data_IF_286022992833
#
_entry.id   IF_286022992833
#
_cell.length_a   1.000
_cell.length_b   1.000
_cell.length_c   1.000
_cell.angle_alpha   90.00
_cell.angle_beta   90.00
_cell.angle_gamma   90.00
#
_symmetry.space_group_name_H-M   'P 1'
#
loop_
_entity.id
_entity.type
_entity.pdbx_description
1 polymer ?
#
# COMPACT_ATOMS: atom_id res chain seq x y z
N UNK A 1 22.23 15.01 -0.80
CA UNK A 1 23.48 15.57 -0.12
C UNK A 1 24.66 14.99 -1.21
N UNK A 2 25.05 13.53 -1.38
CA UNK A 2 26.43 13.31 -2.16
C UNK A 2 26.26 14.36 -3.26
N UNK A 3 25.20 14.15 -3.93
CA UNK A 3 25.50 15.15 -5.43
C UNK A 3 26.20 16.42 -5.21
N UNK A 4 25.79 17.20 -4.29
CA UNK A 4 26.26 18.37 -3.76
C UNK A 4 27.71 18.51 -3.70
N UNK A 5 28.31 17.44 -3.06
CA UNK A 5 29.94 16.83 -2.10
C UNK A 5 30.49 16.48 -3.45
N UNK A 6 30.41 16.08 -4.34
CA UNK A 6 30.66 15.21 -5.66
C UNK A 6 30.34 16.44 -6.60
N UNK A 7 29.64 17.43 -6.99
CA UNK A 7 29.19 18.42 -8.29
C UNK A 7 30.56 18.92 -8.90
N UNK A 8 31.74 19.34 -8.05
CA UNK A 8 32.72 19.85 -8.20
C UNK A 8 34.05 19.03 -9.46
N UNK A 9 33.61 17.43 -9.48
CA UNK A 9 34.32 16.76 -9.87
C UNK A 9 33.83 17.11 -11.49
N UNK A 10 34.80 16.20 -12.25
CA UNK A 10 34.60 16.69 -13.95
C UNK A 10 33.94 15.62 -14.24
N UNK A 11 33.24 15.90 -15.70
CA UNK A 11 31.51 15.31 -16.49
C UNK A 11 32.14 13.86 -16.09
N UNK A 12 33.46 14.37 -16.88
CA UNK A 12 34.07 12.59 -17.65
C UNK A 12 34.32 11.55 -16.17
N UNK A 13 34.36 11.89 -14.73
CA UNK A 13 33.96 10.86 -13.80
C UNK A 13 32.58 10.51 -13.18
N UNK A 14 31.43 11.38 -14.08
CA UNK A 14 30.44 10.96 -13.79
C UNK A 14 29.83 9.26 -13.72
N UNK A 15 30.87 8.18 -14.29
CA UNK A 15 30.68 7.12 -13.80
C UNK A 15 30.63 6.89 -12.77
N UNK A 16 32.20 7.02 -12.36
CA UNK A 16 32.81 6.90 -11.50
C UNK A 16 31.99 7.24 -10.08
N UNK A 17 31.17 8.65 -9.84
CA UNK A 17 30.32 9.08 -8.99
C UNK A 17 29.27 8.03 -9.00
N UNK A 18 28.82 7.67 -9.91
CA UNK A 18 27.29 7.20 -10.10
C UNK A 18 27.76 5.38 -9.52
N UNK A 19 28.52 4.17 -10.27
CA UNK A 19 28.90 3.28 -9.65
C UNK A 19 29.65 2.95 -8.78
N UNK A 20 30.35 4.03 -7.75
CA UNK A 20 31.57 3.89 -7.26
C UNK A 20 31.57 4.77 -6.08
N UNK A 21 31.15 6.10 -5.87
CA UNK A 21 31.23 6.90 -5.05
C UNK A 21 30.15 7.17 -4.78
N UNK A 22 29.06 7.24 -4.85
CA UNK A 22 27.65 6.83 -4.45
C UNK A 22 27.22 6.09 -3.68
N UNK A 23 27.72 4.67 -4.31
CA UNK A 23 27.31 3.50 -3.10
C UNK A 23 28.13 3.32 -2.02
N UNK A 24 29.81 3.82 -2.43
CA UNK A 24 30.32 3.85 -1.20
C UNK A 24 30.06 4.61 -0.06
N UNK A 25 29.99 5.73 -0.50
CA UNK A 25 30.18 6.96 0.69
C UNK A 25 28.34 7.30 1.60
N UNK A 26 27.36 6.34 0.42
CA UNK A 26 26.15 6.31 1.11
C UNK A 26 26.55 5.23 2.31
N UNK A 27 26.80 3.99 1.81
CA UNK A 27 26.69 2.91 2.47
C UNK A 27 27.71 3.52 3.68
N UNK A 28 28.43 3.91 3.66
CA UNK A 28 29.28 3.88 4.96
C UNK A 28 28.97 5.38 5.82
N UNK A 29 28.01 6.24 5.33
CA UNK A 29 27.38 7.43 6.06
C UNK A 29 26.78 7.04 6.74
N UNK A 30 25.61 6.02 5.98
CA UNK A 30 24.26 5.26 6.86
C UNK A 30 24.76 4.33 7.63
N UNK A 31 25.84 3.81 7.49
CA UNK A 31 26.41 2.59 8.04
C UNK A 31 26.83 3.16 10.07
N UNK A 32 27.68 4.50 9.32
CA UNK A 32 27.93 4.87 10.55
C UNK A 32 26.50 5.71 11.75
N UNK A 33 25.87 6.18 10.67
CA UNK A 33 24.86 6.97 11.62
C UNK A 33 23.93 5.42 12.22
N UNK A 34 23.59 4.66 11.46
CA UNK A 34 22.77 3.24 12.32
C UNK A 34 24.03 2.46 13.14
N UNK A 35 25.28 2.92 13.85
CA UNK A 35 26.08 2.26 14.44
C UNK A 35 25.92 3.60 15.59
N UNK A 36 25.58 4.98 15.49
CA UNK A 36 25.17 5.77 16.61
C UNK A 36 24.06 5.52 17.16
N UNK A 37 22.69 5.25 16.25
CA UNK A 37 21.23 5.13 16.65
C UNK A 37 21.18 3.46 16.99
N UNK A 38 21.84 2.12 16.91
CA UNK A 38 21.95 1.08 17.87
C UNK A 38 22.25 0.93 18.56
N UNK A 39 22.75 1.86 19.31
CA UNK A 39 22.86 1.58 20.97
C UNK A 39 21.79 1.89 21.47
N UNK A 40 21.12 3.32 21.73
CA UNK A 40 19.83 4.06 22.10
C UNK A 40 18.10 3.30 21.80
N UNK A 41 18.58 2.52 20.40
CA UNK A 41 17.49 1.58 20.27
C UNK A 41 17.68 0.45 20.68
N UNK A 42 18.01 -0.34 20.67
CA UNK A 42 19.27 -1.56 21.48
C UNK A 42 18.56 -1.63 22.92
N UNK A 43 18.96 -0.62 23.67
CA UNK A 43 18.34 -0.30 24.81
C UNK A 43 17.28 0.27 25.22
N UNK A 44 16.48 0.62 24.39
CA UNK A 44 14.89 0.96 24.12
C UNK A 44 13.88 -0.46 24.29
N UNK A 45 15.14 -1.74 22.58
CA UNK A 45 14.29 -2.51 22.90
C UNK A 45 14.30 -3.49 24.00
N UNK A 46 15.54 -3.53 24.50
CA UNK A 46 15.79 -4.53 26.12
C UNK A 46 14.91 -3.94 27.24
N UNK A 47 14.51 -2.51 27.40
CA UNK A 47 13.57 -2.22 28.27
C UNK A 47 12.04 -2.74 28.06
N UNK A 48 11.76 -2.61 26.75
CA UNK A 48 10.75 -3.58 26.38
C UNK A 48 10.53 -4.80 26.49
N UNK A 49 11.54 -5.45 26.62
CA UNK A 49 11.68 -6.79 26.74
C UNK A 49 11.47 -6.91 28.11
N UNK A 50 12.61 -6.58 29.01
CA UNK A 50 12.39 -6.84 30.34
C UNK A 50 10.86 -6.64 30.73
N UNK A 51 10.48 -5.30 30.78
CA UNK A 51 9.13 -4.94 30.73
C UNK A 51 8.06 -6.21 30.39
N UNK A 52 8.04 -7.07 29.48
CA UNK A 52 7.28 -8.07 29.14
C UNK A 52 7.59 -8.85 30.23
N UNK A 53 8.82 -9.40 30.32
CA UNK A 53 9.15 -10.38 31.39
C UNK A 53 8.71 -10.49 32.69
N UNK A 54 8.56 -9.00 33.09
CA UNK A 54 8.36 -8.54 34.11
C UNK A 54 6.87 -8.49 34.94
N UNK A 55 5.94 -8.69 33.27
CA UNK A 55 4.36 -9.17 33.93
C UNK A 55 3.82 -10.26 33.27
N UNK A 56 5.25 -11.30 33.38
CA UNK A 56 4.89 -12.68 33.28
C UNK A 56 4.07 -13.22 34.69
N UNK A 57 4.25 -12.75 35.98
CA UNK A 57 4.08 -13.51 37.06
C UNK A 57 2.90 -12.48 37.32
N UNK A 58 2.20 -11.29 36.53
CA UNK A 58 1.18 -10.54 36.69
C UNK A 58 -0.60 -11.18 36.41
N UNK A 59 -0.40 -12.46 35.57
CA UNK A 59 -1.27 -12.96 35.11
C UNK A 59 -1.73 -13.00 33.34
N UNK A 60 -2.73 -14.06 33.01
CA UNK A 60 -2.97 -14.16 31.86
C UNK A 60 -3.63 -12.52 31.20
N UNK A 61 -4.43 -11.93 31.86
CA UNK A 61 -4.99 -10.96 31.34
C UNK A 61 -4.13 -9.64 30.66
N UNK A 62 -3.15 -9.14 32.14
CA UNK A 62 -2.02 -8.51 31.84
C UNK A 62 -1.24 -8.28 31.00
N UNK A 63 -0.91 -9.83 31.23
CA UNK A 63 0.21 -10.40 30.32
C UNK A 63 0.22 -10.32 28.50
N UNK A 64 -1.24 -10.84 28.04
CA UNK A 64 -2.14 -10.97 26.90
C UNK A 64 -2.33 -9.68 26.72
N UNK A 65 -2.92 -8.43 27.78
CA UNK A 65 -3.24 -7.07 27.42
C UNK A 65 -1.73 -6.32 26.51
N UNK A 66 -1.24 -6.81 27.03
CA UNK A 66 0.79 -5.97 26.76
C UNK A 66 1.09 -6.47 25.40
N UNK A 67 1.00 -8.04 25.12
CA UNK A 67 1.41 -8.64 23.88
C UNK A 67 0.41 -8.14 23.44
N UNK A 68 -0.66 -8.06 23.03
CA UNK A 68 -2.05 -7.62 22.13
C UNK A 68 -1.77 -6.37 21.45
N UNK A 69 -1.84 -5.49 22.46
CA UNK A 69 -0.94 -3.88 22.33
C UNK A 69 -0.08 -3.77 21.65
N UNK A 70 1.13 -4.30 21.94
CA UNK A 70 2.72 -4.26 21.58
C UNK A 70 2.72 -4.93 19.98
N UNK A 71 1.82 -5.57 19.91
CA UNK A 71 1.62 -6.54 18.46
C UNK A 71 1.07 -6.15 17.21
N UNK A 72 0.07 -5.15 17.94
CA UNK A 72 -0.90 -4.82 16.79
C UNK A 72 -0.72 -2.73 16.49
N UNK A 73 0.00 -2.29 17.57
CA UNK A 73 0.28 -0.87 17.69
C UNK A 73 1.07 -0.30 16.36
N UNK A 74 1.85 -0.93 15.89
CA UNK A 74 2.70 -0.44 14.75
C UNK A 74 3.10 -1.52 13.75
N UNK A 75 2.49 -2.45 14.05
CA UNK A 75 1.94 -3.61 13.22
C UNK A 75 3.44 -4.52 12.25
N UNK A 76 4.23 -4.83 13.09
CA UNK A 76 5.61 -5.14 12.21
C UNK A 76 6.35 -4.10 12.73
N UNK A 77 6.65 -2.98 13.29
CA UNK A 77 7.63 -1.72 13.31
C UNK A 77 8.13 -2.30 14.81
N UNK A 78 8.94 -1.46 15.21
CA UNK A 78 9.77 -1.99 16.49
C UNK A 78 8.92 -2.37 17.74
N UNK A 79 8.46 -1.86 18.52
CA UNK A 79 7.27 -2.08 19.18
C UNK A 79 6.77 -3.22 19.09
N UNK A 80 5.78 -4.57 17.35
CA UNK A 80 5.53 -5.44 17.37
C UNK A 80 7.05 -6.44 17.51
N UNK A 81 7.86 -6.12 17.23
CA UNK A 81 9.23 -6.74 16.71
C UNK A 81 9.72 -6.87 18.86
N UNK A 82 9.81 -5.95 19.42
CA UNK A 82 10.48 -6.35 21.20
C UNK A 82 9.53 -7.38 21.24
N UNK A 83 8.34 -7.63 21.14
CA UNK A 83 7.06 -8.64 21.55
C UNK A 83 7.50 -9.79 20.88
N UNK A 84 7.84 -9.68 19.35
CA UNK A 84 8.00 -10.99 18.81
C UNK A 84 9.53 -11.76 19.24
N UNK A 85 10.35 -10.62 19.10
CA UNK A 85 11.94 -11.47 19.73
C UNK A 85 11.75 -11.39 21.30
N UNK A 86 11.12 -10.94 22.02
CA UNK A 86 10.67 -11.69 23.43
C UNK A 86 10.06 -12.61 23.28
N UNK A 87 9.21 -13.04 22.70
CA UNK A 87 8.88 -14.14 22.17
C UNK A 87 9.29 -15.78 21.83
N UNK A 88 10.35 -15.40 20.87
CA UNK A 88 11.45 -15.62 20.53
C UNK A 88 12.51 -16.63 21.40
N UNK A 89 13.27 -15.46 22.34
CA UNK A 89 13.44 -15.84 23.04
C UNK A 89 13.65 -16.70 24.17
N UNK A 90 12.09 -16.22 24.91
CA UNK A 90 11.44 -17.30 25.65
C UNK A 90 11.15 -18.91 25.17
N UNK A 91 10.70 -18.69 23.48
CA UNK A 91 10.74 -20.22 23.00
C UNK A 91 12.22 -21.07 22.78
N UNK A 92 13.09 -19.67 23.13
CA UNK A 92 14.31 -20.95 22.44
C UNK A 92 14.65 -21.68 23.76
N UNK A 93 14.55 -20.91 25.01
CA UNK A 93 15.19 -21.42 26.62
C UNK A 93 13.84 -22.00 26.95
N UNK A 94 12.58 -22.38 26.29
CA UNK A 94 11.45 -23.18 26.41
C UNK A 94 12.32 -24.68 26.04
N UNK A 95 12.58 -24.60 24.74
CA UNK A 95 12.82 -25.66 23.79
C UNK A 95 13.70 -26.37 24.00
N UNK A 96 15.33 -25.78 24.84
CA UNK A 96 16.41 -25.95 25.66
C UNK A 96 15.77 -26.76 26.99
N UNK A 97 14.83 -26.32 27.99
CA UNK A 97 14.88 -27.02 29.02
C UNK A 97 13.90 -28.12 28.37
N UNK A 98 13.28 -28.36 27.50
CA UNK A 98 12.51 -29.47 26.90
C UNK A 98 11.25 -29.80 27.56
N UNK A 99 10.08 -30.76 26.86
CA UNK A 99 8.66 -30.91 27.17
C UNK A 99 8.42 -31.34 28.75
N UNK A 100 7.53 -30.65 29.16
CA UNK A 100 6.75 -31.25 30.65
C UNK A 100 7.67 -29.96 31.87
N UNK A 101 8.49 -29.44 31.02
CA UNK A 101 9.27 -28.37 32.33
C UNK A 101 7.99 -27.06 32.20
N UNK A 102 8.44 -26.74 33.50
CA UNK A 102 7.20 -25.19 33.59
C UNK A 102 8.09 -23.62 32.73
N UNK A 103 9.42 -23.78 32.06
CA UNK A 103 10.00 -23.21 31.55
C UNK A 103 9.30 -23.30 30.04
N UNK A 104 9.41 -24.40 29.57
CA UNK A 104 8.50 -24.49 27.97
C UNK A 104 7.13 -24.48 27.98
N UNK A 105 7.02 -25.03 29.02
CA UNK A 105 5.06 -24.47 29.21
C UNK A 105 4.98 -22.79 29.24
N UNK A 106 5.73 -21.93 29.63
CA UNK A 106 5.49 -20.69 29.77
C UNK A 106 6.21 -20.00 28.51
N UNK A 107 7.17 -21.10 28.07
CA UNK A 107 8.04 -19.83 26.65
C UNK A 107 6.77 -20.20 25.36
N UNK A 108 6.56 -21.65 25.30
CA UNK A 108 5.75 -22.17 24.07
C UNK A 108 4.01 -21.25 24.57
N UNK A 109 3.93 -21.57 25.59
CA UNK A 109 2.59 -20.16 25.66
C UNK A 109 2.05 -18.91 25.38
N UNK A 110 3.63 -18.42 25.48
CA UNK A 110 4.06 -16.93 25.24
C UNK A 110 4.14 -16.66 23.94
N UNK A 111 4.75 -17.47 22.88
CA UNK A 111 5.11 -17.70 21.92
C UNK A 111 3.61 -17.89 20.98
N UNK A 112 2.49 -18.49 21.19
CA UNK A 112 0.95 -18.93 20.82
C UNK A 112 0.31 -17.38 21.15
N UNK A 113 0.48 -16.94 22.52
CA UNK A 113 0.07 -15.39 22.50
C UNK A 113 0.48 -14.38 21.90
N UNK A 114 1.94 -14.47 21.34
CA UNK A 114 2.00 -13.41 20.16
C UNK A 114 1.86 -13.98 18.72
N UNK A 115 1.75 -14.99 18.69
CA UNK A 115 1.63 -15.10 17.58
C UNK A 115 0.10 -15.29 17.07
N UNK A 116 -0.86 -15.63 18.04
CA UNK A 116 -1.91 -15.24 17.98
C UNK A 116 -2.55 -13.90 17.66
N UNK A 117 -2.02 -12.21 18.74
CA UNK A 117 -2.17 -11.62 18.44
C UNK A 117 -1.20 -10.60 17.07
N UNK A 118 -0.53 -11.38 16.25
CA UNK A 118 0.19 -10.77 15.09
C UNK A 118 -1.17 -11.54 14.12
N UNK A 119 -1.43 -12.53 13.96
CA UNK A 119 -2.68 -12.95 13.26
C UNK A 119 -3.75 -11.75 12.91
N UNK A 120 -4.10 -11.58 14.39
CA UNK A 120 -5.78 -10.96 13.88
C UNK A 120 -5.75 -9.59 13.37
N UNK A 121 -4.71 -8.43 13.09
CA UNK A 121 -4.68 -7.56 12.45
C UNK A 121 -5.36 -7.80 11.07
N UNK A 122 -4.80 -8.09 10.39
CA UNK A 122 -5.06 -8.68 8.89
C UNK A 122 -6.72 -9.09 8.77
N UNK A 123 -6.68 -10.10 9.52
CA UNK A 123 -8.00 -10.77 9.90
C UNK A 123 -9.11 -9.49 10.18
N UNK A 124 -9.28 -9.11 10.88
CA UNK A 124 -9.78 -7.99 11.04
C UNK A 124 -10.00 -7.14 10.13
N UNK A 125 -9.45 -6.55 9.42
CA UNK A 125 -9.21 -6.22 8.11
C UNK A 125 -10.08 -6.88 7.11
N UNK A 126 -10.03 -8.11 6.71
CA UNK A 126 -10.67 -9.17 5.67
C UNK A 126 -11.96 -8.98 6.40
N UNK A 127 -12.05 -9.52 7.29
CA UNK A 127 -13.91 -9.98 8.08
C UNK A 127 -14.36 -8.07 7.67
N UNK A 128 -13.90 -7.26 7.91
CA UNK A 128 -14.55 -5.67 8.04
C UNK A 128 -14.71 -5.26 6.29
N UNK A 129 -13.58 -5.79 5.46
CA UNK A 129 -14.57 -5.54 3.81
C UNK A 129 -15.31 -6.61 3.36
N UNK A 130 -15.27 -7.79 4.15
CA UNK A 130 -16.14 -8.35 3.88
C UNK A 130 -17.90 -8.53 4.07
N UNK A 131 -17.94 -7.89 5.54
CA UNK A 131 -19.00 -7.95 6.41
C UNK A 131 -19.46 -6.28 5.96
N UNK A 132 -18.26 -5.29 5.71
CA UNK A 132 -19.21 -4.04 5.67
C UNK A 132 -18.66 -3.59 4.00
N UNK A 133 -18.76 -4.46 3.10
CA UNK A 133 -18.58 -4.01 2.01
C UNK A 133 -18.67 -2.42 0.98
N UNK A 134 -20.37 -2.33 1.65
CA UNK A 134 -20.20 -0.79 1.12
C UNK A 134 -19.61 0.46 1.78
N UNK A 135 -18.72 0.02 3.07
CA UNK A 135 -18.39 1.15 3.81
C UNK A 135 -16.63 1.27 2.77
N UNK A 136 -16.72 0.56 2.41
CA UNK A 136 -14.73 0.25 1.96
C UNK A 136 -14.51 0.25 0.37
N UNK A 137 -13.57 0.98 -0.21
CA UNK A 137 -13.42 1.19 -1.19
C UNK A 137 -12.88 -0.24 -2.15
N UNK A 138 -13.40 -0.45 -3.44
CA UNK A 138 -12.77 -1.54 -4.12
C UNK A 138 -11.24 -2.05 -3.64
N UNK A 139 -10.54 -0.71 -3.75
CA UNK A 139 -9.19 -1.21 -3.28
C UNK A 139 -8.87 -1.72 -1.55
N UNK A 140 -9.52 -1.38 -1.03
CA UNK A 140 -9.55 -2.18 0.34
C UNK A 140 -9.97 -3.17 0.54
N UNK A 141 -11.48 -3.37 -0.52
CA UNK A 141 -11.78 -5.14 -0.79
C UNK A 141 -10.82 -6.14 -0.98
N UNK A 142 -9.69 -5.78 -2.63
CA UNK A 142 -9.03 -6.86 -3.15
C UNK A 142 -7.87 -6.50 -2.06
N UNK A 143 -7.19 -5.43 -1.13
CA UNK A 143 -6.22 -5.68 0.02
C UNK A 143 -6.43 -6.28 1.03
N UNK A 144 -7.77 -6.29 1.86
CA UNK A 144 -8.79 -6.98 2.51
C UNK A 144 -8.84 -8.48 2.28
N UNK A 145 -9.09 -8.48 1.36
CA UNK A 145 -9.22 -9.92 0.62
C UNK A 145 -7.50 -10.93 0.64
N UNK A 146 -6.58 -10.17 0.41
CA UNK A 146 -5.04 -10.33 0.19
C UNK A 146 -5.23 -10.92 1.92
N UNK A 147 -5.25 -10.14 2.58
CA UNK A 147 -4.59 -10.12 3.85
C UNK A 147 -5.84 -11.21 4.37
N UNK A 148 -6.63 -12.10 4.21
CA UNK A 148 -7.00 -13.42 4.51
C UNK A 148 -5.58 -14.54 4.45
N UNK A 149 -4.89 -14.30 3.52
CA UNK A 149 -3.77 -15.11 3.27
C UNK A 149 -2.71 -14.44 4.44
N UNK A 150 -2.51 -13.50 4.43
CA UNK A 150 -1.70 -12.61 4.72
C UNK A 150 -1.58 -12.97 6.63
N UNK A 151 -2.60 -12.71 6.89
CA UNK A 151 -2.78 -13.08 8.47
C UNK A 151 -2.88 -14.93 8.78
N UNK A 152 -2.90 -15.28 7.78
CA UNK A 152 -3.05 -16.97 7.88
C UNK A 152 -1.53 -17.34 8.06
N UNK A 153 -0.50 -16.54 7.12
CA UNK A 153 0.86 -17.20 7.31
C UNK A 153 1.82 -15.83 8.64
N UNK A 154 0.59 -15.56 9.16
CA UNK A 154 1.42 -14.61 10.51
C UNK A 154 1.74 -13.54 10.22
N UNK A 155 1.69 -12.71 9.29
CA UNK A 155 2.46 -11.27 8.03
C UNK A 155 1.37 -9.93 8.61
N UNK A 156 1.72 -9.95 9.85
CA UNK A 156 0.78 -8.50 10.27
C UNK A 156 0.58 -7.25 9.53
N UNK A 157 1.71 -6.99 8.51
CA UNK A 157 2.17 -5.64 7.77
C UNK A 157 0.64 -5.97 7.25
N UNK A 158 -0.03 -6.65 6.77
CA UNK A 158 -1.12 -6.62 5.56
C UNK A 158 -1.97 -5.43 6.34
N UNK A 159 -2.52 -5.38 7.45
CA UNK A 159 -2.99 -4.16 7.96
C UNK A 159 -2.65 -2.89 7.92
N UNK A 160 -1.36 -2.51 8.03
CA UNK A 160 -0.79 -0.96 7.77
C UNK A 160 -1.80 0.15 6.89
N UNK A 161 -1.91 -0.72 5.45
CA UNK A 161 -2.52 0.37 5.16
C UNK A 161 -4.10 0.79 5.35
N UNK A 162 -4.88 -0.04 5.94
CA UNK A 162 -5.95 0.24 6.48
C UNK A 162 -6.12 1.02 7.69
N UNK A 163 -4.62 1.02 8.58
CA UNK A 163 -4.59 2.21 9.77
C UNK A 163 -4.08 3.33 9.40
N UNK A 164 -3.23 3.12 8.17
CA UNK A 164 -2.47 5.13 7.93
C UNK A 164 -3.43 5.61 7.28
N UNK A 165 -4.34 4.99 6.66
CA UNK A 165 -5.84 6.10 6.31
C UNK A 165 -6.66 6.34 7.61
N UNK A 166 -6.71 6.23 8.99
CA UNK A 166 -7.50 6.38 9.80
C UNK A 166 -6.68 6.30 11.09
N UNK A 167 -5.44 6.71 11.45
CA UNK A 167 -4.53 6.52 12.31
C UNK A 167 -4.73 5.47 13.41
N UNK A 168 -5.75 7.36 14.39
CA UNK A 168 -6.55 7.06 16.14
C UNK A 168 -7.71 6.00 16.41
N UNK A 169 -8.57 5.75 15.26
CA UNK A 169 -9.77 4.95 15.53
C UNK A 169 -9.32 3.33 14.69
N UNK A 170 -8.57 3.25 14.05
CA UNK A 170 -7.94 2.15 13.48
C UNK A 170 -6.76 1.34 14.44
N UNK A 171 -6.25 2.04 15.09
CA UNK A 171 -5.35 1.29 15.91
C UNK A 171 -5.69 0.94 17.02
N UNK A 172 -6.61 1.11 18.20
CA UNK A 172 -7.19 1.08 19.26
C UNK A 172 -7.92 -0.09 18.84
N UNK A 173 -8.60 -0.45 17.62
CA UNK A 173 -9.73 -1.70 17.45
C UNK A 173 -8.76 -2.77 17.34
N UNK A 174 -7.30 -2.79 16.14
CA UNK A 174 -6.94 -3.43 15.97
C UNK A 174 -5.75 -4.25 17.18
N UNK A 175 -5.21 -3.12 18.25
CA UNK A 175 -5.28 -3.31 19.61
C UNK A 175 -5.52 -4.13 20.58
N UNK A 176 -6.74 -3.99 20.59
CA UNK A 176 -8.32 -4.61 21.28
C UNK A 176 -8.53 -5.67 20.75
N UNK A 177 -8.43 -6.31 19.48
CA UNK A 177 -8.72 -7.48 18.85
C UNK A 177 -7.74 -8.50 19.32
N UNK A 178 -6.44 -7.82 18.94
CA UNK A 178 -5.12 -8.92 19.26
C UNK A 178 -5.08 -9.44 20.58
N UNK A 179 -5.60 -8.32 21.74
CA UNK A 179 -5.84 -8.44 23.20
C UNK A 179 -5.99 -9.33 23.37
N UNK A 180 -7.69 -9.62 22.75
CA UNK A 180 -8.45 -10.47 23.13
C UNK A 180 -7.45 -11.87 23.17
N UNK A 181 -7.56 -11.51 21.55
CA UNK A 181 -6.92 -13.39 21.08
C UNK A 181 -6.10 -13.70 22.38
N UNK A 182 -5.20 -12.99 22.02
CA UNK A 182 -3.65 -12.66 23.18
C UNK A 182 -4.06 -13.83 24.47
N UNK A 183 -4.57 -13.21 25.28
CA UNK A 183 -5.56 -13.32 26.44
C UNK A 183 -6.28 -14.29 26.35
N UNK A 184 -7.31 -15.10 25.76
CA UNK A 184 -7.90 -16.21 25.23
C UNK A 184 -6.69 -17.68 25.09
N UNK A 185 -5.51 -17.08 24.66
CA UNK A 185 -4.67 -18.10 23.71
C UNK A 185 -3.78 -18.32 25.10
N UNK A 186 -3.78 -17.62 26.04
CA UNK A 186 -2.86 -17.85 27.16
C UNK A 186 -4.26 -18.68 28.14
N UNK A 187 -5.53 -18.19 28.51
CA UNK A 187 -6.26 -19.10 28.91
C UNK A 187 -6.22 -20.19 28.90
N UNK A 188 -6.59 -20.74 27.52
CA UNK A 188 -6.46 -22.28 27.00
C UNK A 188 -5.65 -22.80 27.03
N UNK A 189 -4.47 -22.27 27.68
CA UNK A 189 -3.31 -23.34 27.55
C UNK A 189 -2.90 -23.65 26.06
N UNK A 190 -2.40 -22.78 25.14
CA UNK A 190 -2.08 -23.25 23.81
C UNK A 190 -0.48 -23.24 23.57
N UNK A 191 -0.30 -23.98 23.47
CA UNK A 191 1.40 -24.02 23.33
C UNK A 191 1.58 -24.02 21.91
N UNK A 192 2.47 -23.01 21.38
CA UNK A 192 3.26 -23.24 20.28
C UNK A 192 4.78 -23.25 19.80
N UNK A 193 5.26 -24.83 19.75
CA UNK A 193 6.92 -24.81 19.86
C UNK A 193 7.28 -24.14 18.15
N UNK A 194 6.58 -23.25 17.79
CA UNK A 194 7.58 -22.96 16.35
C UNK A 194 7.64 -21.29 16.33
N UNK A 195 8.45 -20.42 16.07
CA UNK A 195 8.68 -19.36 16.28
C UNK A 195 7.97 -18.30 15.16
N UNK A 196 7.56 -18.90 13.93
CA UNK A 196 6.43 -18.11 13.30
C UNK A 196 5.60 -19.29 12.12
N UNK A 197 4.60 -18.77 11.47
CA UNK A 197 3.90 -19.40 10.27
C UNK A 197 2.27 -19.66 10.10
N UNK A 198 1.76 -19.00 11.18
CA UNK A 198 0.32 -18.83 11.31
C UNK A 198 0.12 -20.36 11.78
N UNK A 199 -1.21 -20.37 10.83
CA UNK A 199 -1.61 -21.57 10.50
C UNK A 199 -1.16 -22.56 9.93
N UNK A 200 -0.23 -22.01 9.48
CA UNK A 200 0.87 -23.70 8.74
C UNK A 200 1.93 -24.40 10.23
N UNK A 201 1.68 -23.91 10.76
CA UNK A 201 1.93 -24.63 12.03
C UNK A 201 1.23 -25.21 12.69
N UNK A 202 -0.12 -24.87 12.82
CA UNK A 202 -1.32 -25.64 13.32
C UNK A 202 -0.72 -27.07 13.58
N UNK A 203 -0.48 -27.90 12.96
CA UNK A 203 -0.16 -29.59 12.87
C UNK A 203 0.48 -29.28 14.28
N UNK A 204 1.61 -28.93 15.15
CA UNK A 204 2.73 -29.05 16.39
C UNK A 204 1.99 -27.80 17.18
N UNK A 205 1.11 -27.48 16.98
CA UNK A 205 0.16 -26.53 17.92
C UNK A 205 -0.25 -27.31 19.09
N UNK A 206 -0.10 -27.61 20.15
CA UNK A 206 -1.00 -27.92 21.49
C UNK A 206 -2.08 -27.21 21.48
N UNK A 207 -3.27 -27.40 21.95
CA UNK A 207 -4.56 -26.68 21.63
C UNK A 207 -5.11 -25.91 20.76
N UNK A 208 -4.34 -26.84 19.46
CA UNK A 208 -4.59 -26.07 18.12
C UNK A 208 -5.92 -25.57 18.02
N UNK A 209 -7.22 -26.10 18.23
CA UNK A 209 -8.46 -25.65 17.84
C UNK A 209 -9.06 -24.53 18.68
N UNK A 210 -8.21 -24.69 20.01
CA UNK A 210 -8.92 -23.45 20.99
C UNK A 210 -8.16 -22.37 20.35
N UNK A 211 -6.51 -22.47 19.91
CA UNK A 211 -5.76 -21.14 19.25
C UNK A 211 -6.70 -20.52 17.89
N UNK A 212 -7.08 -21.44 17.85
CA UNK A 212 -7.72 -21.14 16.18
C UNK A 212 -9.22 -19.96 16.96
N UNK A 213 -9.95 -20.44 17.23
CA UNK A 213 -10.97 -19.95 18.56
C UNK A 213 -10.50 -18.84 19.03
N UNK A 214 -9.59 -18.56 19.92
CA UNK A 214 -8.83 -17.05 20.27
C UNK A 214 -8.56 -16.09 19.38
N UNK A 215 -7.75 -16.57 18.19
CA UNK A 215 -7.93 -15.92 17.39
C UNK A 215 -9.16 -15.10 16.87
N UNK A 216 -9.93 -15.98 16.02
CA UNK A 216 -11.45 -15.93 15.45
C UNK A 216 -12.20 -14.95 16.09
N UNK A 217 -12.13 -14.97 17.61
CA UNK A 217 -12.81 -14.49 18.30
C UNK A 217 -12.28 -12.85 18.48
N UNK A 218 -10.98 -12.98 18.40
CA UNK A 218 -10.46 -11.29 18.63
C UNK A 218 -10.36 -10.49 17.30
N UNK A 219 -10.67 -11.41 15.68
CA UNK A 219 -11.15 -10.78 15.05
C UNK A 219 -11.87 -10.14 14.44
N UNK A 220 -13.29 -11.56 14.85
CA UNK A 220 -14.84 -10.59 14.48
C UNK A 220 -15.02 -9.72 15.51
N UNK A 221 -14.55 -9.55 16.94
CA UNK A 221 -14.86 -8.46 17.91
C UNK A 221 -14.15 -7.21 17.20
N UNK A 222 -13.21 -7.41 17.06
CA UNK A 222 -12.04 -6.15 16.11
C UNK A 222 -12.84 -5.50 14.81
N UNK A 223 -13.26 -6.61 14.16
CA UNK A 223 -13.80 -6.84 12.80
C UNK A 223 -15.27 -6.08 12.87
N UNK A 224 -16.23 -6.13 13.67
CA UNK A 224 -17.46 -5.52 14.18
C UNK A 224 -17.34 -4.14 14.68
N UNK A 225 -16.14 -3.79 15.07
CA UNK A 225 -15.79 -2.28 15.41
C UNK A 225 -15.07 -1.59 14.65
N UNK A 226 -14.27 -2.24 13.80
CA UNK A 226 -13.95 -1.70 12.40
C UNK A 226 -14.99 -1.40 11.36
N UNK A 227 -15.76 -2.11 11.46
CA UNK A 227 -16.87 -1.67 10.42
C UNK A 227 -18.08 -0.84 10.58
N UNK A 228 -18.17 -0.90 12.26
CA UNK A 228 -19.32 0.15 12.72
C UNK A 228 -18.46 1.59 12.78
N UNK A 229 -17.73 1.87 13.00
CA UNK A 229 -16.05 2.97 12.78
C UNK A 229 -16.52 3.46 11.32
N UNK A 230 -16.34 2.51 10.30
CA UNK A 230 -16.20 2.72 9.15
C UNK A 230 -17.37 3.07 8.48
N UNK A 231 -18.82 2.74 8.95
CA UNK A 231 -20.18 2.92 9.05
C UNK A 231 -20.37 4.48 9.15
N UNK A 232 -20.00 4.67 10.49
CA UNK A 232 -20.25 5.74 10.96
C UNK A 232 -19.32 6.77 9.93
N UNK A 233 -17.99 6.79 9.84
CA UNK A 233 -16.98 8.17 9.35
C UNK A 233 -17.68 8.04 7.54
N UNK A 234 -18.25 7.20 6.92
CA UNK A 234 -19.33 6.81 5.91
C UNK A 234 -20.35 7.98 5.90
N UNK A 235 -21.22 7.70 7.03
CA UNK A 235 -22.19 8.46 7.52
C UNK A 235 -22.42 10.01 7.71
N UNK A 236 -21.16 10.05 8.75
CA UNK A 236 -20.56 11.61 8.74
C UNK A 236 -20.13 12.35 7.49
N UNK A 237 -19.40 11.68 7.03
CA UNK A 237 -19.07 12.33 5.28
C UNK A 237 -20.40 12.86 4.46
N UNK A 238 -21.35 11.91 4.17
CA UNK A 238 -22.67 12.09 3.83
C UNK A 238 -23.33 12.97 4.15
N UNK A 239 -23.64 13.33 5.85
CA UNK A 239 -23.86 14.74 6.15
C UNK A 239 -23.46 15.75 6.33
N UNK A 240 -21.89 15.76 5.90
CA UNK A 240 -21.12 17.25 5.64
C UNK A 240 -21.07 17.55 4.34
N UNK A 241 -21.82 16.92 3.25
CA UNK A 241 -21.77 17.29 1.98
C UNK A 241 -23.08 18.68 1.72
N UNK A 242 -22.67 19.92 1.45
CA UNK A 242 -23.38 20.87 1.62
C UNK A 242 -24.82 19.99 0.68
N UNK A 243 -26.24 20.66 1.53
CA UNK A 243 -27.04 20.63 0.89
C UNK A 243 -27.36 21.62 -0.56
N UNK A 244 -27.24 20.68 -1.45
CA UNK A 244 -27.80 21.62 -2.68
C UNK A 244 -29.28 21.15 -2.62
N UNK A 245 -29.80 22.45 -2.86
CA UNK A 245 -31.68 22.31 -2.49
C UNK A 245 -32.11 21.92 -3.41
N UNK A 246 -33.39 21.29 -2.98
CA UNK A 246 -34.17 20.08 -3.79
C UNK A 246 -34.44 20.87 -5.29
N UNK A 247 -33.80 20.86 -6.43
CA UNK A 247 -34.79 20.81 -7.46
C UNK A 247 -35.69 20.19 -7.91
N UNK A 248 -36.93 20.39 -7.82
CA UNK A 248 -38.76 19.61 -8.27
C UNK A 248 -38.18 18.50 -8.96
N UNK A 249 -38.74 17.31 -8.28
CA UNK A 249 -38.76 16.30 -9.37
C UNK A 249 -39.66 16.11 -10.18
N UNK A 250 -39.21 16.25 -11.37
CA UNK A 250 -40.20 16.10 -12.33
C UNK A 250 -40.14 14.61 -12.38
N UNK A 251 -41.54 13.72 -12.19
CA UNK A 251 -41.79 12.51 -12.18
C UNK A 251 -41.43 11.87 -14.03
N UNK A 252 -40.43 10.64 -14.37
CA UNK A 252 -40.33 10.26 -15.04
C UNK A 252 -40.19 8.83 -14.94
N UNK A 253 -40.32 8.09 -15.19
CA UNK A 253 -40.59 6.56 -15.48
C UNK A 253 -39.36 5.85 -14.75
N UNK A 254 -39.65 4.66 -14.65
CA UNK A 254 -38.61 3.67 -14.24
C UNK A 254 -38.33 2.88 -15.51
N UNK A 255 -36.64 3.03 -16.03
CA UNK A 255 -36.25 2.67 -17.02
C UNK A 255 -34.84 1.83 -16.52
N UNK A 256 -34.98 0.72 -16.88
CA UNK A 256 -33.88 -0.50 -16.01
C UNK A 256 -32.23 0.64 -16.76
N UNK A 257 -31.60 -0.01 -16.01
CA UNK A 257 -29.84 0.30 -15.67
C UNK A 257 -29.59 -0.11 -17.08
N UNK A 258 -29.02 0.83 -18.10
CA UNK A 258 -28.54 0.24 -18.94
C UNK A 258 -27.06 -0.26 -18.83
N UNK A 259 -26.94 -1.42 -19.19
CA UNK A 259 -25.69 -1.76 -19.42
C UNK A 259 -24.33 -0.74 -20.04
N UNK A 260 -23.53 -0.46 -19.45
CA UNK A 260 -22.43 0.44 -19.32
C UNK A 260 -21.73 -0.17 -20.77
N UNK A 261 -22.50 0.92 -21.86
CA UNK A 261 -21.14 0.57 -22.96
C UNK A 261 -19.67 1.17 -22.37
N UNK A 262 -19.25 0.82 -22.66
CA UNK A 262 -17.38 0.73 -22.23
C UNK A 262 -17.20 2.54 -23.00
N UNK A 263 -17.04 2.86 -22.03
CA UNK A 263 -16.80 4.48 -21.97
C UNK A 263 -15.09 4.37 -22.76
N UNK A 264 -14.92 4.71 -24.03
CA UNK A 264 -13.37 5.11 -24.52
C UNK A 264 -12.71 5.87 -23.61
N UNK A 265 -11.79 5.65 -23.09
CA UNK A 265 -10.81 6.06 -21.68
C UNK A 265 -9.58 7.06 -23.06
N UNK A 266 -9.39 6.69 -23.81
CA UNK A 266 -8.80 7.15 -25.12
C UNK A 266 -9.69 7.39 -26.58
N UNK A 267 -9.92 8.81 -26.10
CA UNK A 267 -10.62 9.36 -27.29
C UNK A 267 -9.20 9.13 -28.59
N UNK A 268 -9.88 9.47 -30.18
CA UNK A 268 -9.05 9.46 -31.20
C UNK A 268 -8.39 10.52 -30.91
N UNK A 269 -8.75 11.67 -30.56
CA UNK A 269 -8.46 13.04 -30.89
C UNK A 269 -7.43 13.34 -29.62
N UNK A 270 -7.58 12.56 -28.64
CA UNK A 270 -6.55 12.35 -27.55
C UNK A 270 -5.05 12.02 -27.83
N UNK A 271 -5.07 11.33 -28.99
CA UNK A 271 -4.16 10.74 -29.82
C UNK A 271 -3.22 11.26 -30.35
N UNK A 272 -1.84 11.96 -29.81
CA UNK A 272 -1.23 12.79 -30.75
C UNK A 272 0.45 11.99 -31.38
N UNK A 273 0.65 12.11 -32.23
CA UNK A 273 1.75 10.75 -33.27
C UNK A 273 2.37 12.09 -34.08
N UNK A 274 3.82 11.77 -34.22
CA UNK A 274 4.73 12.48 -34.90
C UNK A 274 5.15 13.83 -33.98
N UNK A 275 5.26 13.67 -32.52
CA UNK A 275 5.17 14.96 -31.78
C UNK A 275 7.10 15.07 -31.99
N UNK A 276 7.77 16.21 -31.68
CA UNK A 276 9.01 16.13 -31.25
C UNK A 276 8.90 17.13 -30.17
N UNK A 277 9.74 16.55 -29.63
CA UNK A 277 9.59 17.44 -27.91
C UNK A 277 11.50 17.34 -27.34
N UNK A 278 11.54 18.35 -27.01
CA UNK A 278 13.41 18.71 -26.88
C UNK A 278 13.60 18.46 -25.10
N UNK A 279 12.45 18.00 -24.39
CA UNK A 279 12.71 17.68 -22.93
C UNK A 279 11.41 16.94 -22.47
N UNK A 280 11.50 16.22 -21.23
CA UNK A 280 10.22 16.04 -20.74
C UNK A 280 9.12 16.89 -20.25
N UNK A 281 9.72 17.78 -19.86
CA UNK A 281 8.59 19.29 -19.31
C UNK A 281 8.38 19.82 -20.60
N UNK A 282 8.56 19.66 -21.90
CA UNK A 282 8.23 20.28 -23.00
C UNK A 282 6.98 19.12 -23.35
N UNK A 283 6.79 18.16 -23.33
CA UNK A 283 6.19 17.10 -23.48
C UNK A 283 5.31 17.45 -22.47
N UNK A 284 4.76 16.96 -21.33
CA UNK A 284 4.16 17.29 -20.05
C UNK A 284 3.20 18.92 -20.16
N UNK A 285 4.28 19.48 -20.84
CA UNK A 285 3.06 21.24 -21.53
C UNK A 285 2.09 21.13 -22.24
N UNK A 286 2.77 20.14 -23.08
CA UNK A 286 2.03 19.90 -24.68
C UNK A 286 0.78 19.09 -24.05
N UNK A 287 0.82 17.92 -23.57
CA UNK A 287 -0.07 17.47 -22.29
C UNK A 287 -1.38 18.64 -21.97
N UNK A 288 -0.28 19.00 -20.66
CA UNK A 288 -1.44 20.18 -20.33
C UNK A 288 -2.37 21.15 -21.35
N UNK A 289 -1.54 21.64 -21.77
CA UNK A 289 -2.12 22.65 -23.35
C UNK A 289 -3.13 21.83 -24.04
N UNK A 290 -3.22 20.55 -24.13
CA UNK A 290 -3.93 20.12 -24.83
C UNK A 290 -5.49 19.53 -24.20
N UNK A 291 -5.07 19.04 -22.55
CA UNK A 291 -6.22 18.95 -21.85
C UNK A 291 -7.19 20.20 -21.39
N UNK A 292 -6.44 21.26 -21.64
CA UNK A 292 -7.40 22.32 -21.86
C UNK A 292 -8.52 22.76 -23.26
N UNK A 293 -7.56 22.03 -23.97
CA UNK A 293 -8.31 22.34 -25.42
C UNK A 293 -9.23 21.26 -25.59
N UNK A 294 -9.46 20.25 -25.27
CA UNK A 294 -10.36 19.37 -25.15
C UNK A 294 -11.36 19.34 -23.93
N UNK A 295 -11.39 20.50 -23.63
CA UNK A 295 -12.05 20.68 -22.33
C UNK A 295 -11.77 19.83 -20.98
N UNK A 296 -11.30 18.67 -20.95
CA UNK A 296 -10.22 17.91 -20.13
C UNK A 296 -10.15 18.72 -18.82
N UNK A 297 -9.33 19.70 -18.60
CA UNK A 297 -9.23 20.72 -17.67
C UNK A 297 -9.03 22.56 -18.32
N UNK A 298 -9.67 23.04 -17.17
CA UNK A 298 -9.80 24.22 -16.98
C UNK A 298 -8.50 25.16 -16.78
N UNK A 299 -7.37 24.61 -16.72
CA UNK A 299 -6.42 25.40 -16.40
C UNK A 299 -4.74 24.36 -16.80
N UNK A 300 -4.28 24.75 -17.70
CA UNK A 300 -3.10 24.13 -18.26
C UNK A 300 -1.47 24.01 -16.97
N UNK A 301 -1.51 25.21 -16.88
CA UNK A 301 -0.71 25.44 -15.37
C UNK A 301 -0.84 24.84 -14.35
N UNK A 302 -1.90 24.81 -14.31
CA UNK A 302 -2.48 23.87 -12.80
C UNK A 302 -2.09 21.99 -13.00
N UNK A 303 -2.26 22.06 -14.35
CA UNK A 303 -1.81 20.15 -14.57
C UNK A 303 -0.56 19.98 -14.84
N UNK A 304 0.12 21.14 -15.39
CA UNK A 304 1.82 21.28 -15.24
C UNK A 304 2.14 20.87 -13.59
N UNK A 305 1.84 21.61 -13.21
CA UNK A 305 2.29 21.47 -11.54
C UNK A 305 2.26 20.34 -11.05
N UNK A 306 0.78 19.85 -11.30
CA UNK A 306 0.45 18.30 -11.05
C UNK A 306 1.20 17.27 -11.56
N UNK A 307 1.78 17.48 -12.82
CA UNK A 307 2.48 16.30 -13.31
C UNK A 307 3.87 16.61 -12.94
N UNK A 308 4.83 18.07 -12.55
CA UNK A 308 5.96 17.66 -11.60
C UNK A 308 5.89 17.73 -10.40
N UNK A 309 4.74 17.98 -9.54
CA UNK A 309 4.78 17.31 -8.48
C UNK A 309 4.95 15.94 -8.32
N UNK A 310 4.11 15.06 -8.95
CA UNK A 310 3.97 13.70 -9.11
C UNK A 310 5.39 13.31 -9.59
N UNK A 311 6.42 13.84 -11.00
CA UNK A 311 7.63 13.54 -10.94
C UNK A 311 8.71 13.80 -9.77
N UNK A 312 8.19 14.50 -8.97
CA UNK A 312 9.51 14.79 -7.93
C UNK A 312 9.23 13.76 -7.15
N UNK A 313 8.13 13.05 -6.85
CA UNK A 313 7.99 11.68 -5.69
C UNK A 313 9.00 10.91 -6.35
N UNK A 314 8.93 10.37 -7.98
CA UNK A 314 10.01 9.30 -8.52
C UNK A 314 9.40 9.66 -9.88
N UNK A 315 10.28 9.03 -10.90
CA UNK A 315 9.88 9.47 -12.16
C UNK A 315 8.70 8.02 -12.54
N UNK A 316 8.12 9.05 -13.74
CA UNK A 316 7.07 8.39 -14.38
C UNK A 316 7.50 7.50 -15.57
N UNK A 317 9.06 7.46 -15.92
CA UNK A 317 9.77 6.73 -16.95
C UNK A 317 9.71 5.07 -16.92
N UNK A 318 9.52 4.44 -17.89
CA UNK A 318 9.58 3.12 -17.53
C UNK A 318 9.88 2.45 -18.84
N UNK A 319 10.21 1.19 -19.25
CA UNK A 319 11.16 0.23 -19.93
C UNK A 319 10.37 0.35 -21.29
N UNK A 320 12.01 0.14 -22.31
CA UNK A 320 11.48 0.31 -23.75
C UNK A 320 10.80 1.38 -24.34
N UNK A 321 10.91 2.79 -23.98
CA UNK A 321 10.62 3.99 -24.29
C UNK A 321 9.48 4.51 -24.08
N UNK A 322 8.83 3.27 -23.04
CA UNK A 322 7.72 4.53 -22.75
C UNK A 322 7.57 5.21 -21.17
N UNK A 323 6.40 6.21 -20.91
CA UNK A 323 6.10 6.89 -20.06
C UNK A 323 5.16 6.85 -19.51
N UNK A 324 4.29 6.79 -18.19
CA UNK A 324 2.99 6.63 -17.65
C UNK A 324 3.20 7.81 -16.49
N UNK A 325 2.72 9.06 -17.13
CA UNK A 325 2.73 10.54 -16.81
C UNK A 325 1.05 10.97 -15.87
N UNK A 326 1.07 10.75 -14.60
CA UNK A 326 -0.26 10.90 -13.86
C UNK A 326 -0.31 12.79 -13.58
N UNK A 327 -1.33 13.36 -13.58
CA UNK A 327 -1.88 14.55 -12.84
C UNK A 327 -2.80 14.45 -12.39
N UNK A 328 -2.99 14.32 -10.72
CA UNK A 328 -4.21 15.17 -9.99
C UNK A 328 -4.29 16.30 -9.64
N UNK A 329 -5.20 16.97 -10.15
CA UNK A 329 -5.84 18.58 -9.96
C UNK A 329 -7.29 18.75 -9.72
N UNK A 330 -7.60 19.67 -8.84
CA UNK A 330 -8.94 20.36 -8.91
C UNK A 330 -9.66 21.13 -10.46
N UNK A 331 -8.38 21.54 -11.21
CA UNK A 331 -8.24 22.28 -12.73
C UNK A 331 -8.95 21.04 -13.53
N UNK A 332 -8.71 19.28 -13.41
CA UNK A 332 -9.40 18.81 -14.09
C UNK A 332 -10.48 18.48 -13.74
N UNK A 333 -11.19 18.39 -14.76
CA UNK A 333 -13.09 18.09 -14.81
C UNK A 333 -13.69 16.64 -15.20
N UNK A 334 -12.64 16.08 -16.36
CA UNK A 334 -13.25 14.47 -16.38
C UNK A 334 -11.98 13.39 -16.50
N UNK A 335 -11.88 12.41 -15.93
CA UNK A 335 -11.38 11.43 -16.22
C UNK A 335 -10.76 11.04 -17.65
N UNK A 336 -9.45 11.50 -18.09
CA UNK A 336 -9.12 11.32 -19.28
C UNK A 336 -7.90 10.92 -19.61
N UNK A 337 -7.54 10.19 -20.72
CA UNK A 337 -5.99 9.79 -21.02
C UNK A 337 -5.64 10.30 -22.31
N UNK A 338 -4.60 11.23 -22.16
CA UNK A 338 -3.98 11.73 -23.22
C UNK A 338 -2.67 10.80 -23.58
N UNK A 339 -2.18 10.27 -24.84
CA UNK A 339 -1.40 9.74 -25.49
C UNK A 339 -0.45 10.64 -26.28
N UNK A 340 0.81 10.78 -25.95
CA UNK A 340 1.87 11.37 -27.11
C UNK A 340 2.83 10.43 -27.10
N UNK A 341 2.99 10.52 -28.91
CA UNK A 341 4.54 10.10 -29.11
C UNK A 341 5.65 10.31 -30.21
N UNK A 342 6.30 10.38 -29.79
CA UNK A 342 8.01 11.48 -30.31
C UNK A 342 8.43 9.99 -30.60
N UNK A 343 9.07 10.33 -32.18
CA UNK A 343 10.13 8.82 -32.93
C UNK A 343 11.30 9.12 -32.83
N UNK A 344 11.68 10.29 -32.33
CA UNK A 344 13.00 10.87 -31.95
C UNK A 344 13.53 10.49 -30.73
N UNK A 345 12.39 10.18 -29.58
CA UNK A 345 12.28 9.72 -28.32
C UNK A 345 12.76 11.08 -27.07
N UNK A 346 12.11 11.29 -26.74
CA UNK A 346 12.00 12.53 -25.24
C UNK A 346 13.26 12.33 -24.77
N UNK A 347 14.62 13.24 -24.69
CA UNK A 347 15.73 13.08 -23.68
C UNK A 347 15.25 13.61 -22.73
N UNK A 348 16.11 13.40 -21.61
CA UNK A 348 16.01 13.55 -20.25
C UNK A 348 14.93 13.48 -19.38
N UNK A 349 14.47 12.69 -19.70
CA UNK A 349 13.33 11.77 -18.78
C UNK A 349 14.12 10.01 -18.73
N UNK A 350 13.41 10.37 -17.34
CA UNK A 350 14.50 9.14 -16.14
C UNK A 350 14.01 7.73 -16.59
N UNK A 351 14.16 7.01 -17.62
CA UNK A 351 13.50 5.97 -17.40
C UNK A 351 14.18 4.23 -16.71
N UNK A 352 13.45 3.46 -16.39
CA UNK A 352 13.89 2.55 -15.51
C UNK A 352 14.96 1.40 -16.37
N UNK A 353 15.34 1.82 -17.75
CA UNK A 353 16.08 1.26 -18.43
C UNK A 353 17.79 2.19 -19.35
N UNK A 354 17.04 3.39 -19.19
CA UNK A 354 17.94 4.58 -19.59
C UNK A 354 17.46 4.86 -21.17
N UNK A 355 16.43 4.17 -21.65
CA UNK A 355 15.84 4.20 -23.09
C UNK A 355 15.37 6.01 -23.44
N UNK A 356 15.51 6.68 -24.20
CA UNK A 356 14.43 7.76 -24.38
C UNK A 356 13.34 7.52 -24.34
N UNK A 357 12.51 8.24 -23.89
CA UNK A 357 10.77 8.35 -23.87
C UNK A 357 10.04 8.36 -25.39
N UNK A 358 9.58 7.29 -26.12
CA UNK A 358 8.80 7.52 -27.65
C UNK A 358 7.19 7.38 -27.11
N UNK A 359 6.55 7.21 -26.42
CA UNK A 359 5.23 7.33 -25.87
C UNK A 359 5.46 7.54 -24.71
N UNK A 360 4.31 8.29 -24.39
CA UNK A 360 3.59 8.88 -23.08
C UNK A 360 2.68 8.96 -22.78
N UNK A 361 1.93 7.65 -22.04
CA UNK A 361 0.26 7.70 -21.86
C UNK A 361 0.27 8.28 -20.71
N UNK A 362 -0.31 9.79 -20.79
CA UNK A 362 -0.32 10.79 -19.48
C UNK A 362 -2.47 10.42 -19.36
N UNK A 363 -1.92 10.12 -18.44
CA UNK A 363 -3.65 10.08 -17.19
C UNK A 363 -4.48 11.53 -16.70
N UNK A 364 -5.05 12.20 -16.35
CA UNK A 364 -5.59 13.30 -16.40
C UNK A 364 -6.62 12.69 -15.09
N UNK A 365 -7.19 12.88 -13.67
CA UNK A 365 -7.14 12.82 -12.63
C UNK A 365 -7.71 13.79 -12.15
N UNK A 366 -9.27 13.95 -11.91
CA UNK A 366 -10.32 15.04 -11.10
C UNK A 366 -9.83 14.91 -9.76
N UNK A 367 -9.72 15.81 -9.18
CA UNK A 367 -9.03 15.65 -7.73
C UNK A 367 -10.35 14.76 -6.50
N UNK A 368 -11.35 15.58 -7.15
CA UNK A 368 -12.41 14.86 -6.15
C UNK A 368 -12.65 13.29 -6.67
N UNK A 369 -12.20 12.95 -7.74
CA UNK A 369 -12.32 11.38 -7.96
C UNK A 369 -11.24 10.78 -7.62
N UNK A 370 -10.53 11.13 -6.96
CA UNK A 370 -8.91 10.38 -6.86
C UNK A 370 -8.87 8.94 -5.74
N UNK A 371 -9.86 8.49 -6.10
CA UNK A 371 -10.03 7.21 -4.90
C UNK A 371 -9.69 5.66 -5.36
N UNK A 372 -10.42 5.27 -6.68
CA UNK A 372 -10.91 4.31 -6.87
C UNK A 372 -10.58 4.05 -8.80
N UNK A 373 -11.07 4.89 -9.68
CA UNK A 373 -10.87 4.79 -11.29
C UNK A 373 -9.42 4.61 -11.40
N UNK A 374 -8.51 5.97 -11.06
CA UNK A 374 -7.31 5.87 -11.58
C UNK A 374 -6.53 5.05 -11.26
N UNK A 375 -7.01 4.39 -10.11
CA UNK A 375 -5.70 3.38 -9.85
C UNK A 375 -5.96 1.98 -10.87
N UNK A 376 -6.89 2.08 -10.72
CA UNK A 376 -7.41 0.83 -11.45
C UNK A 376 -6.70 1.33 -13.41
N UNK A 377 -7.04 2.47 -13.95
CA UNK A 377 -6.48 2.61 -14.96
C UNK A 377 -4.93 2.85 -14.71
N UNK A 378 -4.90 3.50 -14.46
CA UNK A 378 -2.96 3.49 -14.18
C UNK A 378 -2.14 1.84 -13.58
N UNK A 379 -3.30 0.81 -12.74
CA UNK A 379 -2.87 -0.73 -12.65
C UNK A 379 -2.97 -1.02 -14.61
N UNK A 380 -3.88 -1.07 -14.54
CA UNK A 380 -4.38 -1.34 -15.92
C UNK A 380 -3.20 -1.23 -17.34
N UNK A 381 -2.99 0.37 -17.56
CA UNK A 381 -1.73 0.77 -18.29
C UNK A 381 -0.84 0.25 -18.04
N UNK A 382 0.19 0.08 -17.04
CA UNK A 382 1.21 -0.54 -16.32
C UNK A 382 0.95 -2.17 -16.56
N UNK A 383 -0.02 -3.01 -16.61
CA UNK A 383 -0.44 -4.03 -16.46
C UNK A 383 -0.30 -4.75 -18.22
N UNK A 384 -0.49 -3.49 -19.21
CA UNK A 384 -0.75 -3.82 -20.67
C UNK A 384 0.61 -3.76 -21.19
N UNK A 385 1.36 -2.44 -20.58
CA UNK A 385 2.90 -2.46 -20.50
C UNK A 385 3.71 -3.73 -20.26
N UNK A 386 3.77 -4.79 -19.57
CA UNK A 386 4.19 -5.71 -19.89
C UNK A 386 3.87 -6.65 -20.70
N UNK A 387 2.87 -6.45 -21.67
CA UNK A 387 2.25 -7.35 -22.67
C UNK A 387 3.44 -6.89 -23.98
N UNK A 388 4.34 -7.69 -24.51
CA UNK A 388 5.54 -7.23 -25.69
C UNK A 388 4.84 -6.76 -26.77
N UNK A 389 3.40 -7.71 -27.22
CA UNK A 389 2.41 -7.55 -28.21
C UNK A 389 1.99 -5.97 -28.07
N UNK A 390 1.67 -5.27 -27.28
CA UNK A 390 0.70 -4.21 -26.80
C UNK A 390 1.86 -3.06 -27.12
N UNK A 391 3.35 -3.23 -26.18
CA UNK A 391 3.89 -2.36 -26.54
C UNK A 391 4.31 -2.37 -28.12
N UNK A 392 4.81 -2.99 -28.73
CA UNK A 392 5.20 -3.34 -30.38
C UNK A 392 4.28 -2.69 -31.11
N UNK A 393 2.40 -2.78 -31.22
CA UNK A 393 1.61 -2.41 -31.46
C UNK A 393 1.61 -0.71 -31.26
N UNK A 394 1.50 -0.42 -29.89
CA UNK A 394 1.40 1.24 -29.63
C UNK A 394 2.69 1.85 -30.39
N UNK A 395 3.84 1.55 -29.61
CA UNK A 395 5.43 2.16 -30.31
C UNK A 395 5.32 2.36 -32.13
N UNK A 396 4.93 1.00 -32.81
CA UNK A 396 4.86 0.78 -34.39
C UNK A 396 4.03 1.49 -34.91
N UNK A 397 2.94 1.64 -34.57
CA UNK A 397 1.35 2.35 -35.23
C UNK A 397 1.91 3.95 -35.08
N UNK A 398 1.65 4.45 -36.08
CA UNK A 398 1.15 5.90 -36.89
C UNK A 398 0.15 6.29 -36.78
N UNK A 399 -1.46 5.25 -37.05
CA UNK A 399 -2.67 5.83 -36.61
C UNK A 399 -2.75 5.85 -35.39
N UNK A 400 -3.46 7.03 -35.09
CA UNK A 400 -4.13 7.37 -33.32
C UNK A 400 -5.35 6.72 -33.22
N UNK A 401 -6.02 5.87 -34.13
CA UNK A 401 -7.36 5.23 -33.98
C UNK A 401 -6.63 3.69 -33.78
N UNK A 402 -6.28 3.40 -34.70
CA UNK A 402 -5.54 2.03 -33.56
C UNK A 402 -4.55 2.00 -32.73
N UNK A 403 -3.71 3.14 -32.37
CA UNK A 403 -3.29 3.03 -30.56
C UNK A 403 -4.27 3.12 -29.73
N UNK A 404 -5.43 4.44 -30.05
CA UNK A 404 -6.60 4.52 -28.66
C UNK A 404 -7.16 3.12 -28.48
N UNK A 405 -7.67 2.29 -29.78
CA UNK A 405 -8.28 1.15 -29.72
C UNK A 405 -7.61 0.06 -29.29
N UNK A 406 -6.39 0.07 -29.55
CA UNK A 406 -4.98 -0.86 -28.61
C UNK A 406 -5.42 -0.68 -27.22
N UNK A 407 -5.34 0.45 -26.90
CA UNK A 407 -5.59 1.23 -25.36
C UNK A 407 -6.30 0.65 -24.54
N UNK A 408 -7.53 0.89 -25.26
CA UNK A 408 -9.29 0.98 -24.41
C UNK A 408 -9.22 -0.72 -24.71
N UNK A 409 -8.75 -1.05 -25.50
CA UNK A 409 -9.11 -3.00 -25.52
C UNK A 409 -8.56 -3.55 -24.09
N UNK A 410 -7.40 -2.62 -23.56
CA UNK A 410 -7.03 -3.17 -22.14
C UNK A 410 -7.27 -2.51 -21.17
N UNK A 411 -8.05 -1.17 -21.05
CA UNK A 411 -8.60 -0.73 -19.77
C UNK A 411 -10.11 -0.52 -19.75
N UNK A 412 -10.79 -1.54 -20.16
CA UNK A 412 -12.01 -2.32 -19.95
C UNK A 412 -12.17 -3.33 -19.27
#
# INVERSE_FOLDING_TARGET
LLEKVFAGLPKNLDGLKAIFLYPLFSTAIVGLVMLGISGPMAAINTAMMDFLKSLSASGAVVLGLAIGCMCAFDMGGPVNKAAYVTGTAMLTEALAAGVGTDTYNFGTNFMAAVSAACIVPPLITTFAVVVGKKYFSQEDHDAGIVNLILGCTHITEGAIPFMTKNIWPVMPIMMLGSSIASILTILFNVHDPAPHGGFLVLPVVENGPLWVLAILIGAVVGGILFVAFKKYDFEKNQKAAPVAKPVEASKAAAVEAPKAEAADFVKVENVFVAEDFASRDEALSFVSNQAVKAGIASDADAVMNAFLAREAEGTTGMMEGFAIPHAKSDAITEAAVIVVKDESGVTGWDTMDGAPVNVAIALLIPGAQAGTTHLKILSKVAEALMDEDFRATVKGSTDAAEIAKTINARLV
#
